data_IF_452724283966
#
_entry.id   IF_452724283966
#
_cell.length_a   1.000
_cell.length_b   1.000
_cell.length_c   1.000
_cell.angle_alpha   90.00
_cell.angle_beta   90.00
_cell.angle_gamma   90.00
#
_symmetry.space_group_name_H-M   'P 1'
#
loop_
_entity.id
_entity.type
_entity.pdbx_description
1 polymer ?
#
# COMPACT_ATOMS: atom_id res chain seq x y z
N UNK A 1 19.29 -19.78 -4.27
CA UNK A 1 18.90 -19.10 -5.28
C UNK A 1 19.66 -17.94 -5.23
N UNK A 2 19.69 -17.22 -6.21
CA UNK A 2 19.78 -15.50 -6.38
C UNK A 2 19.24 -14.80 -7.27
N UNK A 3 18.62 -13.45 -6.84
CA UNK A 3 17.82 -12.49 -7.94
C UNK A 3 18.00 -11.10 -7.53
N UNK A 4 17.72 -10.26 -8.14
CA UNK A 4 17.67 -8.89 -8.22
C UNK A 4 16.33 -8.49 -8.66
N UNK A 5 15.62 -7.28 -7.20
CA UNK A 5 14.61 -6.80 -7.47
C UNK A 5 14.81 -5.23 -7.32
N UNK A 6 14.19 -4.59 -8.51
CA UNK A 6 13.55 -3.39 -9.01
C UNK A 6 12.72 -2.98 -7.87
N UNK A 7 12.57 -2.38 -7.31
CA UNK A 7 11.72 -1.37 -5.55
C UNK A 7 11.37 0.03 -6.55
N UNK A 8 10.57 0.41 -6.27
CA UNK A 8 10.02 2.18 -6.25
C UNK A 8 8.59 2.64 -5.25
N UNK A 9 8.35 1.90 -4.39
CA UNK A 9 7.85 1.64 -3.43
C UNK A 9 7.90 0.95 -2.49
N UNK A 10 7.24 1.80 -0.71
CA UNK A 10 7.30 1.08 -0.14
C UNK A 10 6.94 -0.36 0.33
N UNK A 11 5.62 -0.37 -0.52
CA UNK A 11 4.70 -1.69 -1.10
C UNK A 11 5.36 -2.63 -1.46
N UNK A 12 6.49 -2.64 -2.40
CA UNK A 12 7.20 -3.34 -3.15
C UNK A 12 8.59 -4.16 -2.24
N UNK A 13 8.65 -2.80 -1.20
CA UNK A 13 9.90 -3.50 -0.57
C UNK A 13 9.67 -4.56 0.67
N UNK A 14 8.07 -4.24 0.82
CA UNK A 14 7.73 -5.47 1.85
C UNK A 14 7.38 -6.91 1.18
N UNK A 15 7.07 -6.53 0.21
CA UNK A 15 6.76 -8.01 -0.67
C UNK A 15 8.17 -8.57 -0.92
N UNK A 16 9.11 -8.14 -1.08
CA UNK A 16 10.64 -8.60 -1.01
C UNK A 16 10.60 -9.20 0.17
N UNK A 17 10.66 -8.56 1.20
CA UNK A 17 10.79 -8.76 2.56
C UNK A 17 10.34 -10.45 2.54
N UNK A 18 9.08 -10.28 2.09
CA UNK A 18 8.36 -11.47 2.26
C UNK A 18 8.93 -12.86 1.68
N UNK A 19 9.22 -12.46 0.07
CA UNK A 19 9.42 -13.47 -0.67
C UNK A 19 10.81 -13.88 -0.36
N UNK A 20 12.02 -13.20 -0.19
CA UNK A 20 12.77 -13.67 0.24
C UNK A 20 12.88 -14.58 1.85
N UNK A 21 12.10 -14.17 2.64
CA UNK A 21 11.69 -14.98 3.73
C UNK A 21 11.16 -16.25 3.47
N UNK A 22 10.27 -15.92 2.23
CA UNK A 22 9.58 -17.63 1.91
C UNK A 22 10.50 -18.45 1.08
N UNK A 23 11.80 -18.18 0.86
CA UNK A 23 12.62 -19.11 -0.29
C UNK A 23 14.23 -19.60 0.53
N UNK A 24 13.57 -18.79 1.66
CA UNK A 24 14.97 -18.97 2.52
C UNK A 24 16.10 -18.95 1.76
N UNK A 25 17.70 -18.75 3.07
CA UNK A 25 18.65 -18.78 2.23
C UNK A 25 19.13 -18.36 1.02
N UNK A 26 18.13 -17.19 0.34
CA UNK A 26 18.45 -16.38 -1.09
C UNK A 26 19.29 -15.22 -1.07
N UNK A 27 20.34 -15.21 -1.46
CA UNK A 27 21.15 -13.99 -1.85
C UNK A 27 20.61 -12.96 -2.70
N UNK A 28 20.44 -11.80 -2.24
CA UNK A 28 19.34 -10.85 -3.11
C UNK A 28 20.55 -9.63 -3.47
N UNK A 29 20.15 -8.50 -4.61
CA UNK A 29 20.47 -7.24 -4.78
C UNK A 29 18.82 -6.37 -4.67
N UNK A 30 18.63 -5.57 -4.01
CA UNK A 30 17.87 -4.81 -4.07
C UNK A 30 18.24 -3.33 -4.84
N UNK A 31 17.87 -2.96 -6.00
CA UNK A 31 17.64 -2.09 -6.59
C UNK A 31 16.73 -0.45 -6.58
N UNK A 32 16.79 -0.03 -5.57
CA UNK A 32 16.03 0.94 -5.31
C UNK A 32 16.29 2.15 -6.12
N UNK A 33 14.79 2.73 -6.96
CA UNK A 33 14.87 3.48 -7.56
C UNK A 33 14.06 4.81 -6.68
N UNK A 34 14.69 5.64 -6.64
CA UNK A 34 14.38 6.79 -5.67
C UNK A 34 13.71 7.77 -6.69
N UNK A 35 12.77 8.39 -5.66
CA UNK A 35 11.77 9.36 -6.95
C UNK A 35 11.68 11.05 -5.85
N UNK A 36 10.82 11.61 -7.16
CA UNK A 36 10.68 12.63 -6.11
C UNK A 36 10.04 13.13 -5.04
N UNK A 37 9.54 11.87 -4.56
CA UNK A 37 8.41 12.06 -2.96
C UNK A 37 9.00 11.30 -1.91
N UNK A 38 9.58 12.53 -1.37
CA UNK A 38 10.59 12.39 0.18
C UNK A 38 10.40 11.31 0.90
N UNK A 39 8.76 11.78 1.00
CA UNK A 39 8.21 10.55 2.31
C UNK A 39 8.28 9.25 1.73
N UNK A 40 8.27 9.37 0.49
CA UNK A 40 8.46 7.40 -0.32
C UNK A 40 9.81 6.84 -0.14
N UNK A 41 10.64 7.86 -0.22
CA UNK A 41 12.49 7.54 -0.34
C UNK A 41 12.44 7.05 1.33
N UNK A 42 12.00 8.48 2.35
CA UNK A 42 12.18 8.10 3.55
C UNK A 42 11.53 6.75 3.97
N UNK A 43 10.17 6.09 3.85
CA UNK A 43 9.52 5.07 3.99
C UNK A 43 10.69 3.85 3.61
N UNK A 44 10.90 3.82 2.56
CA UNK A 44 11.77 2.79 2.26
C UNK A 44 13.14 2.53 2.68
N UNK A 45 13.81 3.40 3.51
CA UNK A 45 15.22 3.81 4.11
C UNK A 45 14.69 3.41 5.64
N UNK A 46 13.82 3.93 5.89
CA UNK A 46 13.34 3.52 7.41
C UNK A 46 12.75 1.75 7.66
N UNK A 47 12.33 1.35 6.28
CA UNK A 47 11.68 -0.49 5.91
C UNK A 47 13.47 -1.22 6.12
N UNK A 48 14.53 -0.31 5.27
CA UNK A 48 15.44 -1.01 4.94
C UNK A 48 16.29 -1.25 6.59
N UNK A 49 16.42 0.00 7.69
CA UNK A 49 16.85 0.16 8.77
C UNK A 49 15.75 -1.28 9.71
N UNK A 50 14.52 -0.83 9.69
CA UNK A 50 13.55 -2.03 10.78
C UNK A 50 13.59 -3.74 10.61
N UNK A 51 13.80 -3.59 8.85
CA UNK A 51 14.17 -5.42 8.71
C UNK A 51 15.32 -5.61 8.55
N UNK A 52 16.51 -4.73 9.20
CA UNK A 52 17.88 -4.80 9.07
C UNK A 52 18.52 -5.60 7.80
N UNK A 53 18.47 -4.99 6.66
CA UNK A 53 18.45 -5.73 5.50
C UNK A 53 20.04 -4.78 5.37
N UNK A 54 20.80 -5.66 5.00
CA UNK A 54 22.28 -5.49 4.50
C UNK A 54 22.45 -4.39 3.83
N UNK A 55 22.82 -3.30 4.09
CA UNK A 55 23.03 -2.34 3.28
C UNK A 55 24.25 -2.40 1.78
N UNK A 56 25.18 -3.44 1.64
CA UNK A 56 25.88 -4.22 0.68
C UNK A 56 24.91 -4.79 0.06
N UNK A 57 23.75 -5.28 -0.01
CA UNK A 57 22.87 -5.42 -0.82
C UNK A 57 21.91 -4.47 -1.44
N UNK A 58 21.82 -3.31 -0.80
CA UNK A 58 21.12 -2.11 -1.78
C UNK A 58 21.69 -1.24 -2.53
N UNK A 59 21.29 -0.72 -3.15
CA UNK A 59 21.91 -0.02 -5.16
C UNK A 59 20.98 0.92 -4.91
N UNK A 60 20.91 2.20 -4.49
CA UNK A 60 20.31 3.50 -4.35
C UNK A 60 20.68 3.92 -5.40
N UNK A 61 19.38 4.43 -6.38
CA UNK A 61 19.59 5.32 -7.77
C UNK A 61 18.50 6.02 -8.27
N UNK A 62 18.73 7.26 -8.73
CA UNK A 62 17.52 8.77 -8.68
C UNK A 62 17.40 8.36 -10.47
N UNK A 63 18.45 7.97 -11.20
CA UNK A 63 18.35 7.87 -12.68
C UNK A 63 17.69 6.41 -13.50
N UNK A 64 16.89 6.93 -13.85
CA UNK A 64 16.54 5.85 -14.88
C UNK A 64 17.82 5.25 -15.98
N UNK A 65 18.23 5.34 -16.19
CA UNK A 65 19.06 4.74 -17.24
C UNK A 65 20.16 4.13 -16.64
N UNK A 66 20.56 5.28 -15.76
CA UNK A 66 21.73 3.90 -14.73
C UNK A 66 20.70 2.75 -13.70
N UNK A 67 19.66 3.06 -13.44
CA UNK A 67 18.79 1.92 -12.94
C UNK A 67 19.13 0.47 -14.23
N UNK A 68 18.37 1.15 -15.05
CA UNK A 68 18.35 0.08 -16.54
C UNK A 68 19.99 -0.57 -16.33
N UNK A 69 20.52 0.00 -16.52
CA UNK A 69 22.21 -0.36 -16.62
C UNK A 69 22.57 -1.39 -15.47
N UNK A 70 22.61 -0.77 -14.41
CA UNK A 70 23.23 -1.43 -12.56
C UNK A 70 22.24 -2.77 -13.05
N UNK A 71 20.59 -2.51 -12.73
CA UNK A 71 19.64 -3.90 -13.11
C UNK A 71 20.08 -5.00 -14.26
N UNK A 72 20.88 -4.56 -15.51
CA UNK A 72 21.30 -5.54 -16.67
C UNK A 72 22.63 -5.88 -16.06
N UNK A 73 23.69 -5.07 -15.31
CA UNK A 73 24.65 -5.76 -14.66
C UNK A 73 24.27 -7.01 -13.80
N UNK A 74 23.56 -6.84 -12.71
CA UNK A 74 23.21 -7.86 -11.31
C UNK A 74 22.65 -8.81 -12.12
N UNK A 75 21.34 -8.78 -13.12
CA UNK A 75 20.38 -9.42 -13.42
C UNK A 75 21.72 -10.85 -13.99
N UNK A 76 22.82 -10.87 -14.82
CA UNK A 76 24.09 -12.00 -15.34
C UNK A 76 24.05 -12.74 -14.17
N UNK A 77 24.34 -11.65 -12.87
CA UNK A 77 24.86 -12.38 -11.80
C UNK A 77 23.47 -13.18 -11.12
N UNK A 78 22.51 -12.47 -10.79
CA UNK A 78 21.55 -13.54 -9.99
C UNK A 78 20.48 -14.28 -11.05
N UNK A 79 20.45 -14.22 -12.28
CA UNK A 79 19.86 -15.58 -13.24
C UNK A 79 18.07 -15.08 -12.80
N UNK A 80 17.33 -14.25 -11.67
CA UNK A 80 16.57 -14.12 -11.84
C UNK A 80 15.81 -12.30 -11.54
N UNK A 81 14.94 -12.01 -12.07
CA UNK A 81 14.29 -10.50 -12.25
C UNK A 81 12.96 -10.33 -11.37
N UNK A 82 12.94 -9.66 -10.30
CA UNK A 82 12.10 -9.50 -9.56
C UNK A 82 11.33 -8.27 -9.89
N UNK A 83 10.60 -7.42 -9.96
CA UNK A 83 9.61 -6.37 -11.03
C UNK A 83 8.71 -5.47 -10.18
N UNK A 84 8.69 -4.51 -10.17
CA UNK A 84 7.90 -3.73 -8.80
C UNK A 84 6.50 -3.43 -9.81
N UNK A 85 6.47 -2.86 -10.72
CA UNK A 85 5.53 -2.84 -11.67
C UNK A 85 5.67 -2.76 -13.25
N UNK A 86 4.91 -3.23 -14.23
CA UNK A 86 4.73 -4.05 -15.31
C UNK A 86 4.15 -3.15 -16.59
N UNK A 87 4.07 -1.91 -15.88
CA UNK A 87 3.66 -0.44 -16.56
C UNK A 87 5.25 0.44 -16.54
N UNK A 88 5.74 -0.14 -14.98
CA UNK A 88 6.83 0.89 -15.08
C UNK A 88 8.51 0.85 -16.71
N UNK A 89 8.60 2.20 -17.14
CA UNK A 89 9.27 3.06 -17.55
C UNK A 89 10.93 2.15 -18.22
N UNK A 90 11.13 1.20 -16.74
CA UNK A 90 12.36 0.61 -16.78
C UNK A 90 11.86 -0.92 -17.48
N UNK A 91 10.85 -1.16 -16.51
CA UNK A 91 11.01 -2.53 -17.37
C UNK A 91 10.19 -2.26 -18.73
N UNK A 92 9.73 -1.34 -19.70
CA UNK A 92 9.42 -1.46 -20.94
C UNK A 92 10.74 -1.63 -21.40
N UNK A 93 11.95 -0.68 -20.91
CA UNK A 93 12.96 -1.34 -22.02
C UNK A 93 13.74 -2.63 -21.61
N UNK A 94 14.23 -3.14 -20.43
CA UNK A 94 14.27 -4.43 -19.71
C UNK A 94 13.82 -6.10 -20.57
N UNK A 95 12.13 -5.51 -20.56
CA UNK A 95 11.78 -6.59 -21.37
C UNK A 95 12.26 -7.41 -22.77
N UNK A 96 12.98 -6.49 -23.61
CA UNK A 96 13.84 -7.15 -24.27
C UNK A 96 15.16 -7.70 -24.62
N UNK A 97 14.82 -8.01 -23.31
CA UNK A 97 16.48 -8.46 -22.63
C UNK A 97 16.32 -9.37 -21.40
N UNK A 98 15.60 -9.24 -20.89
CA UNK A 98 14.92 -10.17 -20.07
C UNK A 98 14.31 -11.59 -20.21
N UNK A 99 14.44 -12.66 -20.38
CA UNK A 99 13.91 -13.75 -20.72
C UNK A 99 12.39 -13.96 -19.76
N UNK A 100 11.42 -14.00 -20.46
CA UNK A 100 9.53 -13.78 -19.55
C UNK A 100 10.31 -14.67 -18.37
N UNK A 101 10.52 -16.10 -18.36
CA UNK A 101 10.41 -17.08 -17.81
C UNK A 101 11.27 -16.94 -16.53
N UNK A 102 12.20 -16.10 -16.40
CA UNK A 102 12.71 -15.66 -15.32
C UNK A 102 12.56 -13.85 -14.37
N UNK A 103 11.51 -13.73 -14.61
CA UNK A 103 10.44 -12.32 -14.45
C UNK A 103 9.51 -12.74 -13.63
N UNK A 104 9.73 -12.07 -12.40
CA UNK A 104 8.64 -12.47 -11.05
C UNK A 104 8.10 -10.85 -11.17
N UNK A 105 6.66 -10.59 -11.44
CA UNK A 105 6.50 -9.07 -11.05
C UNK A 105 5.66 -9.22 -9.27
N UNK A 106 5.87 -7.96 -9.10
CA UNK A 106 4.63 -7.58 -7.14
C UNK A 106 3.80 -6.84 -7.81
N UNK A 107 3.09 -6.41 -7.01
CA UNK A 107 2.41 -5.69 -7.01
C UNK A 107 2.67 -4.07 -6.74
N UNK A 108 1.42 -3.57 -7.59
CA UNK A 108 1.86 -1.60 -7.64
C UNK A 108 0.29 -1.07 -7.11
N UNK A 109 0.06 -2.36 -6.42
CA UNK A 109 -1.47 -1.31 -6.02
C UNK A 109 -2.97 -2.10 -7.03
N UNK A 110 -3.62 -1.40 -6.76
CA UNK A 110 -4.61 -2.03 -7.81
C UNK A 110 -4.59 -2.00 -8.86
N UNK A 111 -3.47 -1.06 -9.82
CA UNK A 111 -3.04 -1.27 -11.01
C UNK A 111 -3.04 -2.64 -11.30
N UNK A 112 -2.39 -3.24 -10.15
CA UNK A 112 -2.63 -4.95 -10.87
C UNK A 112 -3.62 -5.67 -10.95
N UNK A 113 -4.34 -5.19 -10.62
CA UNK A 113 -6.32 -5.66 -10.69
C UNK A 113 -6.46 -5.71 -12.35
N UNK A 114 -5.32 -4.61 -12.96
CA UNK A 114 -5.79 -4.45 -14.33
C UNK A 114 -4.80 -5.10 -15.16
N UNK A 115 -3.75 -5.79 -14.51
CA UNK A 115 -2.57 -6.68 -15.19
C UNK A 115 -3.28 -7.15 -15.95
N UNK A 116 -2.72 -7.18 -17.88
CA UNK A 116 -3.11 -8.68 -18.78
C UNK A 116 -1.56 -9.42 -18.92
N UNK A 117 -0.68 -9.13 -17.64
CA UNK A 117 0.22 -10.31 -17.88
C UNK A 117 0.39 -11.63 -17.75
N UNK A 118 0.61 -12.40 -18.36
CA UNK A 118 0.52 -13.74 -18.31
C UNK A 118 1.73 -14.63 -17.09
N UNK A 119 2.73 -13.36 -16.91
CA UNK A 119 4.00 -13.74 -16.41
C UNK A 119 3.55 -13.73 -14.71
N UNK A 120 5.12 -14.99 -14.53
CA UNK A 120 5.24 -15.08 -13.28
C UNK A 120 4.48 -14.17 -11.84
N UNK A 121 3.39 -14.00 -10.85
CA UNK A 121 3.59 -12.82 -10.24
C UNK A 121 3.66 -13.40 -8.24
N UNK A 122 4.28 -12.64 -7.42
CA UNK A 122 4.37 -12.51 -6.37
C UNK A 122 3.33 -11.26 -5.67
N UNK A 123 2.20 -11.81 -5.46
CA UNK A 123 0.81 -11.13 -4.77
C UNK A 123 -0.05 -11.47 -3.99
N UNK A 124 -0.54 -10.14 -3.56
CA UNK A 124 -2.05 -10.39 -2.52
C UNK A 124 -3.33 -10.82 -3.59
N UNK A 125 -3.60 -10.20 -4.70
CA UNK A 125 -4.42 -10.89 -5.67
C UNK A 125 -4.34 -12.05 -5.64
N UNK A 126 -4.95 -13.18 -5.61
CA UNK A 126 -4.31 -14.73 -5.67
C UNK A 126 -5.20 -14.89 -6.96
N UNK A 127 -4.48 -15.43 -8.03
CA UNK A 127 -4.99 -15.96 -9.29
C UNK A 127 -4.33 -17.31 -9.56
N UNK A 128 -4.87 -17.92 -10.56
CA UNK A 128 -4.07 -19.21 -10.92
C UNK A 128 -2.62 -19.90 -11.06
N UNK A 129 -1.80 -18.68 -11.40
CA UNK A 129 -0.26 -18.86 -11.85
C UNK A 129 0.40 -18.11 -11.12
N UNK A 130 -0.12 -17.74 -9.50
CA UNK A 130 0.47 -16.87 -8.86
C UNK A 130 1.06 -16.95 -8.05
N UNK A 131 2.16 -16.64 -7.09
CA UNK A 131 3.26 -17.01 -6.04
C UNK A 131 2.27 -15.87 -4.92
N UNK A 132 1.10 -16.88 -3.90
CA UNK A 132 0.89 -15.87 -3.01
C UNK A 132 1.33 -15.08 -2.06
N UNK A 133 1.38 -13.50 -2.15
CA UNK A 133 1.95 -13.12 -0.83
C UNK A 133 0.59 -12.98 0.55
N UNK A 134 0.93 -13.37 1.52
CA UNK A 134 0.41 -13.57 2.86
C UNK A 134 0.58 -12.45 3.66
N UNK A 135 1.86 -12.25 3.71
CA UNK A 135 2.21 -11.16 4.55
C UNK A 135 2.89 -11.56 5.96
N UNK A 136 3.01 -13.02 5.76
CA UNK A 136 3.29 -13.91 7.23
C UNK A 136 4.60 -13.60 7.78
N UNK A 137 5.30 -12.92 7.36
CA UNK A 137 6.79 -12.73 8.55
C UNK A 137 6.70 -10.95 9.06
N UNK A 138 5.67 -10.20 8.20
CA UNK A 138 5.38 -9.00 8.69
C UNK A 138 4.37 -8.93 9.57
N UNK A 139 3.69 -9.57 9.48
CA UNK A 139 2.08 -10.04 10.42
C UNK A 139 2.80 -11.08 11.70
N UNK A 140 3.70 -11.61 11.75
CA UNK A 140 4.87 -12.31 13.02
C UNK A 140 5.61 -11.05 13.51
N UNK A 141 6.08 -10.37 12.68
CA UNK A 141 6.86 -9.46 13.40
C UNK A 141 6.01 -8.39 14.02
N UNK A 142 4.68 -8.02 13.36
CA UNK A 142 4.02 -6.53 14.44
C UNK A 142 3.41 -7.71 15.49
N UNK A 143 3.33 -9.03 15.33
CA UNK A 143 2.12 -9.61 16.67
C UNK A 143 3.33 -9.78 17.66
N UNK A 144 4.62 -9.58 17.30
CA UNK A 144 5.70 -10.01 18.16
C UNK A 144 6.05 -8.88 18.82
N UNK A 145 5.88 -7.86 18.27
CA UNK A 145 6.26 -6.55 18.95
C UNK A 145 5.27 -5.60 19.77
N UNK A 146 3.94 -6.24 18.98
CA UNK A 146 2.29 -6.03 19.69
C UNK A 146 2.16 -6.28 21.28
N UNK A 147 2.91 -7.30 21.32
CA UNK A 147 3.07 -7.92 22.80
C UNK A 147 2.76 -7.39 24.07
N UNK A 148 1.93 -6.34 24.01
CA UNK A 148 2.09 -5.20 25.30
C UNK A 148 0.24 -4.77 25.12
N UNK A 149 -0.20 -4.19 26.03
CA UNK A 149 -1.46 -3.69 26.44
C UNK A 149 -1.30 -2.37 25.28
N UNK A 150 -1.54 -2.06 24.11
CA UNK A 150 -1.85 -0.80 23.14
C UNK A 150 -3.21 -0.76 23.15
N UNK A 151 -3.21 0.76 23.29
CA UNK A 151 -4.91 1.19 23.03
C UNK A 151 -5.09 0.67 21.65
N UNK A 152 -6.68 0.68 21.66
CA UNK A 152 -7.12 -0.28 20.89
C UNK A 152 -8.02 1.06 20.00
N UNK A 153 -7.30 0.77 18.68
CA UNK A 153 -7.94 2.27 17.42
C UNK A 153 -8.59 2.09 16.20
N UNK A 154 -9.76 2.72 16.02
CA UNK A 154 -10.00 2.77 14.49
C UNK A 154 -9.13 3.63 13.79
N UNK A 155 -8.53 3.55 12.69
CA UNK A 155 -7.70 3.92 11.54
C UNK A 155 -8.40 3.96 10.71
N UNK A 156 -8.26 5.74 10.19
CA UNK A 156 -9.24 5.69 8.71
C UNK A 156 -7.62 6.04 7.89
N UNK A 157 -7.96 4.95 6.98
CA UNK A 157 -6.72 5.43 5.80
C UNK A 157 -7.57 6.44 4.16
N UNK A 158 -6.39 7.59 4.78
CA UNK A 158 -6.99 8.53 3.73
C UNK A 158 -6.91 8.12 2.36
N UNK A 159 -6.84 9.24 1.31
CA UNK A 159 -6.73 9.08 0.28
C UNK A 159 -6.77 10.19 -0.51
N UNK A 160 -5.90 10.36 -1.47
CA UNK A 160 -5.78 11.65 -3.20
C UNK A 160 -7.15 11.96 -3.90
N UNK A 161 -8.19 11.40 -2.96
CA UNK A 161 -9.51 11.58 -3.98
C UNK A 161 -9.73 12.91 -4.60
N UNK A 162 -9.45 13.94 -4.10
CA UNK A 162 -9.91 15.18 -4.67
C UNK A 162 -8.55 15.80 -5.25
N UNK A 163 -7.56 15.26 -5.22
CA UNK A 163 -6.36 15.93 -6.14
C UNK A 163 -6.25 15.09 -6.90
N UNK A 164 -6.86 13.90 -7.05
CA UNK A 164 -6.66 12.86 -8.38
C UNK A 164 -7.83 13.06 -9.32
N UNK A 165 -8.54 14.53 -8.70
CA UNK A 165 -9.65 14.69 -9.38
C UNK A 165 -10.87 14.02 -9.70
N UNK A 166 -11.10 12.44 -8.72
CA UNK A 166 -12.31 11.84 -8.36
C UNK A 166 -13.41 12.16 -8.41
N UNK A 167 -13.57 12.83 -7.02
CA UNK A 167 -14.19 13.59 -6.55
C UNK A 167 -13.91 15.33 -6.51
N UNK A 168 -14.94 16.16 -6.29
CA UNK A 168 -14.41 17.69 -5.69
C UNK A 168 -14.30 17.81 -4.43
N UNK A 169 -13.62 18.55 -4.07
CA UNK A 169 -13.35 18.84 -2.75
C UNK A 169 -13.94 19.33 -1.52
N UNK A 170 -14.55 19.77 -2.04
CA UNK A 170 -16.62 20.10 -1.23
C UNK A 170 -17.03 18.12 -0.70
N UNK A 171 -17.44 17.65 -1.99
CA UNK A 171 -18.10 16.38 -2.00
C UNK A 171 -16.57 15.58 -0.84
N UNK A 172 -15.52 15.44 -0.87
CA UNK A 172 -14.23 15.14 -0.28
C UNK A 172 -14.94 15.04 0.95
N UNK A 173 -14.72 16.39 1.41
CA UNK A 173 -15.54 16.65 2.62
C UNK A 173 -16.94 16.16 3.14
N UNK A 174 -17.85 16.47 2.63
CA UNK A 174 -19.12 15.85 2.71
C UNK A 174 -18.83 14.17 2.76
N UNK A 175 -18.21 13.27 2.55
CA UNK A 175 -17.95 12.22 2.57
C UNK A 175 -17.00 11.93 3.85
N UNK A 176 -16.36 12.55 4.26
CA UNK A 176 -15.42 12.47 5.28
C UNK A 176 -16.22 12.97 6.58
N UNK A 177 -16.95 13.94 6.80
CA UNK A 177 -17.95 13.70 7.58
C UNK A 177 -18.99 12.83 7.59
N UNK A 178 -19.31 12.34 6.27
CA UNK A 178 -20.56 11.31 6.51
C UNK A 178 -19.92 10.35 7.57
N UNK A 179 -18.65 9.65 6.98
CA UNK A 179 -18.20 8.61 7.79
C UNK A 179 -17.74 8.65 8.97
N UNK A 180 -16.94 9.99 9.05
CA UNK A 180 -16.09 10.22 10.58
C UNK A 180 -18.15 9.87 11.89
N UNK A 181 -19.24 10.69 11.24
CA UNK A 181 -20.31 10.83 11.79
C UNK A 181 -20.61 9.60 12.06
N UNK A 182 -20.85 8.21 11.31
CA UNK A 182 -21.14 7.00 11.87
C UNK A 182 -19.88 5.99 12.73
N UNK A 183 -18.76 6.58 12.62
CA UNK A 183 -17.64 6.20 13.28
C UNK A 183 -17.81 6.49 14.77
N UNK A 184 -18.45 7.65 14.94
CA UNK A 184 -18.65 8.41 16.38
C UNK A 184 -19.84 7.89 16.27
N UNK A 185 -21.02 8.14 15.98
CA UNK A 185 -21.69 7.28 16.52
C UNK A 185 -22.46 5.66 17.09
N UNK A 186 -21.29 4.80 16.39
CA UNK A 186 -20.92 3.78 16.54
C UNK A 186 -20.02 3.54 18.14
N UNK A 187 -19.73 4.83 18.93
CA UNK A 187 -18.89 4.34 20.29
C UNK A 187 -17.76 4.33 20.10
N UNK A 188 -16.76 4.36 18.70
CA UNK A 188 -15.68 3.59 18.07
C UNK A 188 -14.62 4.17 18.66
N UNK A 189 -14.59 4.75 19.52
CA UNK A 189 -13.44 5.80 20.32
C UNK A 189 -13.14 6.89 19.58
N UNK A 190 -11.54 7.21 19.74
CA UNK A 190 -10.42 8.16 19.08
C UNK A 190 -10.30 7.63 17.85
N UNK A 191 -10.76 8.20 16.58
CA UNK A 191 -9.99 7.60 15.28
C UNK A 191 -8.17 8.27 14.82
N UNK A 192 -7.77 7.67 14.58
CA UNK A 192 -6.44 7.86 14.10
C UNK A 192 -6.27 8.06 12.38
N UNK A 193 -6.78 9.45 11.83
CA UNK A 193 -6.89 9.30 10.53
C UNK A 193 -5.16 9.55 9.61
N UNK A 194 -4.65 8.19 8.93
CA UNK A 194 -3.84 8.46 8.57
C UNK A 194 -4.29 9.16 6.71
N UNK A 195 -3.25 10.34 6.57
CA UNK A 195 -3.45 11.00 5.32
C UNK A 195 -2.42 10.30 3.80
N UNK A 196 -2.91 9.52 2.38
CA UNK A 196 -2.14 9.35 1.58
C UNK A 196 -1.02 10.44 1.61
N UNK A 197 0.16 9.79 0.92
CA UNK A 197 1.38 10.67 0.69
C UNK A 197 1.34 12.16 -0.15
N UNK A 198 0.34 11.64 -1.00
CA UNK A 198 -0.36 12.87 -1.86
C UNK A 198 -1.92 13.06 -2.00
N UNK A 199 -2.05 12.80 -0.60
CA UNK A 199 -3.41 14.60 -0.25
C UNK A 199 -2.95 15.33 0.50
N UNK A 200 -3.70 16.49 0.06
CA UNK A 200 -2.97 17.71 1.09
C UNK A 200 -4.15 17.86 1.50
N UNK A 201 -5.25 18.37 1.22
CA UNK A 201 -6.36 18.95 0.95
C UNK A 201 -7.23 18.89 1.96
N UNK A 202 -6.81 17.28 2.99
CA UNK A 202 -7.05 17.29 3.95
C UNK A 202 -6.97 18.16 5.34
N UNK A 203 -5.78 18.53 5.07
CA UNK A 203 -5.47 19.86 6.07
C UNK A 203 -6.52 20.95 6.21
N UNK A 204 -7.36 21.10 5.12
CA UNK A 204 -8.40 21.65 5.51
C UNK A 204 -9.77 21.69 5.91
N UNK A 205 -9.87 20.30 5.75
CA UNK A 205 -10.85 20.00 6.86
C UNK A 205 -10.73 19.64 8.05
N UNK A 206 -9.87 18.76 8.48
CA UNK A 206 -9.04 18.85 9.91
C UNK A 206 -8.62 19.75 10.46
N UNK A 207 -9.27 20.86 10.97
CA UNK A 207 -9.00 22.02 11.45
C UNK A 207 -9.21 21.32 13.19
N UNK A 208 -8.49 22.40 13.81
CA UNK A 208 -8.53 21.94 15.77
C UNK A 208 -10.22 21.49 15.92
N UNK A 209 -11.05 22.27 15.13
CA UNK A 209 -12.53 22.39 15.68
C UNK A 209 -13.11 20.88 15.34
N UNK A 210 -12.90 20.86 14.03
CA UNK A 210 -12.97 19.29 12.93
C UNK A 210 -12.39 18.23 13.90
N UNK A 211 -11.03 18.03 14.25
CA UNK A 211 -10.32 16.83 14.78
C UNK A 211 -11.29 16.78 16.05
N UNK A 212 -11.51 17.66 17.07
CA UNK A 212 -12.63 17.87 18.09
C UNK A 212 -13.81 17.46 17.98
N UNK A 213 -14.42 18.18 16.95
CA UNK A 213 -16.03 17.33 16.62
C UNK A 213 -16.37 16.13 16.53
N UNK A 214 -15.22 15.39 15.47
CA UNK A 214 -15.24 13.78 15.37
C UNK A 214 -14.28 13.49 16.00
N UNK A 215 -13.54 13.78 16.85
CA UNK A 215 -12.65 12.79 17.87
C UNK A 215 -11.62 12.40 17.41
N UNK A 216 -11.01 12.90 16.39
CA UNK A 216 -9.82 12.78 15.00
C UNK A 216 -8.13 12.77 15.97
N UNK A 217 -7.79 12.15 15.81
CA UNK A 217 -5.97 12.88 15.89
C UNK A 217 -5.55 12.32 14.22
N UNK A 218 -4.74 13.41 13.67
CA UNK A 218 -4.42 13.50 12.44
C UNK A 218 -2.88 12.40 12.72
N UNK A 219 -2.33 11.68 11.68
CA UNK A 219 -0.93 10.86 12.25
C UNK A 219 -0.12 11.17 10.66
N UNK A 220 0.67 11.74 10.23
CA UNK A 220 1.88 11.72 9.00
C UNK A 220 2.54 10.53 9.73
N UNK A 221 2.58 9.43 9.09
CA UNK A 221 3.57 7.91 9.27
C UNK A 221 4.87 8.21 8.76
N UNK A 222 6.18 7.40 9.30
CA UNK A 222 7.14 7.61 8.85
C UNK A 222 7.02 6.11 8.61
N UNK A 223 6.64 4.89 8.79
CA UNK A 223 6.62 3.50 7.86
C UNK A 223 5.44 3.82 6.98
N UNK A 224 5.49 2.91 6.41
CA UNK A 224 4.32 2.67 5.73
C UNK A 224 3.07 2.28 6.10
N UNK A 225 2.00 2.75 5.52
CA UNK A 225 0.46 2.65 6.49
C UNK A 225 0.37 0.86 6.90
N UNK A 226 0.38 -0.18 6.23
CA UNK A 226 0.34 -1.59 6.70
C UNK A 226 1.71 -2.11 8.43
N UNK A 227 2.67 -0.82 8.24
CA UNK A 227 3.43 -0.65 9.99
C UNK A 227 2.57 -0.10 10.55
N UNK A 228 1.43 0.96 11.07
CA UNK A 228 1.15 1.86 11.77
C UNK A 228 1.10 1.63 13.29
N UNK A 229 0.35 0.07 13.14
CA UNK A 229 0.61 -0.85 15.09
C UNK A 229 1.62 -0.33 15.35
N UNK A 230 3.06 -0.94 14.72
CA UNK A 230 4.13 -0.88 14.93
C UNK A 230 4.76 0.26 15.59
N UNK A 231 4.82 1.47 14.60
CA UNK A 231 4.62 2.73 14.80
C UNK A 231 4.37 3.61 15.59
N UNK A 232 3.40 2.94 15.95
CA UNK A 232 2.13 4.19 16.80
C UNK A 232 2.00 3.60 18.33
N UNK A 233 2.45 2.13 18.25
CA UNK A 233 2.04 1.08 19.25
C UNK A 233 0.88 0.86 19.73
N UNK A 234 -0.63 0.58 18.92
CA UNK A 234 -1.45 0.67 18.97
C UNK A 234 -1.89 -0.69 18.44
N UNK A 235 -2.88 -1.41 19.31
CA UNK A 235 -3.48 -2.07 18.34
C UNK A 235 -4.80 -1.87 17.54
N UNK A 236 -4.94 -2.08 16.17
CA UNK A 236 -6.14 -2.05 15.42
C UNK A 236 -7.25 -3.15 15.34
N UNK A 237 -8.71 -2.40 15.56
CA UNK A 237 -9.54 -2.69 15.63
C UNK A 237 -10.18 -2.86 14.55
N UNK A 238 -10.46 -1.62 13.48
CA UNK A 238 -11.18 -1.44 12.81
C UNK A 238 -10.22 -0.67 11.75
N UNK A 239 -10.19 -1.14 10.42
CA UNK A 239 -9.64 0.26 9.51
C UNK A 239 -10.53 0.63 8.38
N UNK A 240 -10.86 1.69 8.05
CA UNK A 240 -11.79 2.18 7.49
C UNK A 240 -10.55 2.90 6.00
N UNK A 241 -11.95 3.16 4.46
CA UNK A 241 -10.81 4.02 3.96
C UNK A 241 -12.45 4.05 3.11
N UNK A 242 -12.12 4.90 1.83
CA UNK A 242 -13.06 4.53 0.65
C UNK A 242 -12.35 3.87 0.01
N UNK A 243 -11.52 3.48 -0.57
CA UNK A 243 -10.68 2.69 -1.52
C UNK A 243 -9.10 2.41 -1.83
N UNK A 244 -9.02 2.66 -0.34
CA UNK A 244 -6.99 2.51 -0.56
C UNK A 244 -6.81 1.17 -0.93
N UNK A 245 -5.85 0.88 -1.39
CA UNK A 245 -4.89 -0.28 -1.87
C UNK A 245 -4.35 -0.92 -0.50
N UNK A 246 -3.27 -0.01 0.45
CA UNK A 246 -2.96 -0.71 1.78
C UNK A 246 -4.13 -1.53 2.59
N UNK A 247 -5.57 -1.21 2.54
CA UNK A 247 -6.57 -1.98 2.71
C UNK A 247 -6.59 -3.65 2.81
N UNK A 248 -6.07 -4.27 1.53
CA UNK A 248 -6.21 -5.32 0.84
C UNK A 248 -5.03 -6.28 1.63
N UNK A 249 -3.43 -4.64 1.48
CA UNK A 249 -2.16 -5.43 2.54
C UNK A 249 -2.75 -5.72 4.21
N UNK A 250 -3.24 -4.37 4.56
CA UNK A 250 -3.36 -4.40 6.18
C UNK A 250 -4.30 -5.74 6.44
N UNK A 251 -5.09 -5.90 5.46
CA UNK A 251 -6.12 -6.92 5.88
C UNK A 251 -5.32 -8.64 6.62
N UNK A 252 -4.27 -8.65 5.08
CA UNK A 252 -3.71 -10.03 5.65
C UNK A 252 -2.65 -9.98 7.16
N UNK A 253 -2.42 -8.61 7.01
CA UNK A 253 -1.52 -8.36 8.41
C UNK A 253 -2.07 -8.19 9.54
N UNK A 254 -3.52 -8.04 9.56
CA UNK A 254 -3.97 -7.39 10.57
C UNK A 254 -5.21 -8.38 11.05
N UNK A 255 -5.11 -9.87 11.16
CA UNK A 255 -6.55 -10.59 10.71
C UNK A 255 -7.00 -10.70 11.93
N UNK A 256 -7.52 -9.73 13.10
CA UNK A 256 -8.19 -9.48 13.94
C UNK A 256 -8.94 -8.26 13.71
N UNK A 257 -8.56 -7.34 12.69
CA UNK A 257 -9.28 -5.89 12.43
C UNK A 257 -10.26 -6.45 11.82
N UNK A 258 -11.09 -5.47 11.78
CA UNK A 258 -12.22 -5.09 10.69
C UNK A 258 -11.72 -4.38 9.82
N UNK A 259 -11.90 -4.52 8.54
CA UNK A 259 -12.11 -4.08 7.41
C UNK A 259 -12.98 -3.64 6.92
N UNK A 260 -13.76 -1.81 6.82
CA UNK A 260 -14.61 -1.74 5.73
C UNK A 260 -14.34 -0.23 4.77
N UNK A 261 -14.64 -0.52 3.91
CA UNK A 261 -14.37 -0.06 2.80
C UNK A 261 -15.95 0.92 2.46
N UNK A 262 -15.81 2.81 2.21
CA UNK A 262 -17.01 3.73 2.01
C UNK A 262 -16.96 3.75 0.05
N UNK A 263 -18.06 3.12 -0.70
CA UNK A 263 -18.56 3.38 -1.84
C UNK A 263 -18.97 4.67 -1.78
N UNK A 264 -18.33 5.64 -2.58
CA UNK A 264 -18.67 6.64 -2.92
C UNK A 264 -19.66 7.08 -4.05
N UNK A 265 -20.78 8.06 -3.92
CA UNK A 265 -21.59 8.17 -4.56
C UNK A 265 -21.05 8.17 -6.38
N UNK A 266 -21.85 7.26 -6.92
CA UNK A 266 -21.37 6.98 -8.15
C UNK A 266 -21.87 8.25 -9.46
N UNK A 267 -22.21 9.30 -9.02
CA UNK A 267 -23.05 10.51 -9.55
C UNK A 267 -21.94 11.37 -9.79
N UNK A 268 -20.78 11.38 -8.41
CA UNK A 268 -19.88 12.38 -8.15
C UNK A 268 -19.08 11.79 -8.47
N UNK A 269 -17.99 10.87 -8.71
CA UNK A 269 -17.34 10.43 -9.45
C UNK A 269 -16.61 10.93 -10.53
N UNK A 270 -15.85 12.10 -10.80
CA UNK A 270 -15.29 12.61 -12.54
C UNK A 270 -14.78 11.85 -12.80
N UNK A 271 -13.77 11.19 -12.24
CA UNK A 271 -12.56 10.41 -13.54
C UNK A 271 -12.37 8.87 -13.19
N UNK A 272 -12.19 8.09 -13.67
CA UNK A 272 -11.65 6.27 -13.51
C UNK A 272 -12.74 5.79 -12.89
N UNK A 273 -13.83 6.32 -13.40
CA UNK A 273 -15.21 5.57 -12.95
C UNK A 273 -15.50 4.33 -12.93
N UNK A 274 -14.87 3.99 -14.03
CA UNK A 274 -14.71 2.03 -14.07
C UNK A 274 -13.69 1.25 -13.72
N UNK A 275 -12.74 1.81 -13.51
CA UNK A 275 -12.11 1.46 -12.65
C UNK A 275 -12.19 1.71 -11.24
N UNK A 276 -12.94 2.38 -10.59
CA UNK A 276 -13.18 2.37 -9.70
C UNK A 276 -14.72 1.56 -8.71
N UNK A 277 -15.91 1.54 -10.23
CA UNK A 277 -16.71 0.45 -10.46
C UNK A 277 -16.01 -1.14 -10.36
N UNK A 278 -15.46 -1.53 -11.12
CA UNK A 278 -14.93 -2.74 -11.07
C UNK A 278 -13.72 -2.96 -9.17
N UNK A 279 -13.30 -1.92 -9.19
CA UNK A 279 -12.47 -2.09 -8.07
C UNK A 279 -13.13 -2.54 -6.86
N UNK A 280 -15.01 -1.57 -6.62
CA UNK A 280 -15.89 -1.94 -5.93
C UNK A 280 -16.27 -3.45 -5.90
N UNK A 281 -16.56 -3.69 -7.51
CA UNK A 281 -16.75 -5.22 -7.63
C UNK A 281 -16.00 -6.23 -6.88
N UNK A 282 -14.71 -6.26 -7.55
CA UNK A 282 -13.10 -6.73 -6.70
C UNK A 282 -13.44 -6.53 -4.83
N UNK A 283 -13.68 -5.78 -4.79
CA UNK A 283 -13.73 -5.57 -3.06
C UNK A 283 -14.93 -6.78 -2.66
N UNK A 284 -16.14 -6.47 -3.32
CA UNK A 284 -17.11 -7.27 -2.53
C UNK A 284 -17.08 -9.19 -3.07
N UNK A 285 -16.16 -9.21 -4.09
CA UNK A 285 -16.32 -10.27 -4.13
C UNK A 285 -14.77 -10.98 -3.52
N UNK A 286 -13.85 -10.01 -2.76
CA UNK A 286 -12.90 -10.47 -1.93
C UNK A 286 -13.89 -10.99 -0.18
N UNK A 287 -14.97 -9.97 0.10
CA UNK A 287 -15.58 -10.67 1.19
C UNK A 287 -15.54 -9.21 1.86
N UNK A 288 -14.87 -8.48 1.42
CA UNK A 288 -14.80 -7.20 2.22
C UNK A 288 -15.95 -6.53 2.64
N UNK A 289 -16.08 -5.52 3.43
CA UNK A 289 -17.81 -4.78 3.93
C UNK A 289 -17.09 -3.85 3.01
N UNK A 290 -18.01 -3.32 2.25
CA UNK A 290 -18.57 -2.26 1.46
C UNK A 290 -20.06 -1.42 1.78
N UNK A 291 -19.83 -0.07 2.27
CA UNK A 291 -21.03 0.49 2.58
C UNK A 291 -21.07 1.74 1.55
N UNK A 292 -22.35 1.71 1.10
CA UNK A 292 -22.83 3.13 0.43
C UNK A 292 -22.55 4.19 1.29
N UNK A 293 -22.07 5.22 0.40
CA UNK A 293 -22.39 6.83 1.44
C UNK A 293 -23.44 7.26 1.08
N UNK A 294 -24.72 7.08 2.14
CA UNK A 294 -26.01 8.17 1.59
C UNK A 294 -25.60 9.15 1.35
N UNK A 295 -26.48 9.86 0.38
CA UNK A 295 -26.32 10.97 -0.58
C UNK A 295 -26.75 11.80 0.63
N UNK A 296 -25.55 12.50 0.61
CA UNK A 296 -26.11 13.59 1.87
C UNK A 296 -25.59 14.87 0.93
N UNK A 297 -27.04 15.35 0.32
CA UNK A 297 -27.67 16.73 -0.12
C UNK A 297 -28.64 16.89 0.08
#
# INVERSE_FOLDING_TARGET
MKFIALIESPLQLLQIIEYANIKKKVNYKLLIRLNNCAKNNRQMESLIELFSIDDSNVVRLKNKSAVVVCYLMYFMWAGRAVIGDENSGVYRVLKYVLPPSRIIFLDDGVATLSSKSKLKRFTIFHTKDSINNEFLHVSEKISKSSKGAGEEKVIFVGGKLSEAGICSKEDYFLYLRYVLNEIKEAGEGKVLYIPHRGEYNYKDFFTKKNCNIFNVEIYENNLPVELIALEKRIRIKHVVSFFSTAMFSMAMIYKDANFVFYELPHNDIQCRKEAIVKLYEFIRDQGFRLLPIACVK
#
